data_IF_128255963076
#
_entry.id   IF_128255963076
#
_cell.length_a   1.000
_cell.length_b   1.000
_cell.length_c   1.000
_cell.angle_alpha   90.00
_cell.angle_beta   90.00
_cell.angle_gamma   90.00
#
_symmetry.space_group_name_H-M   'P 1'
#
loop_
_entity.id
_entity.type
_entity.pdbx_description
1 polymer ?
#
# COMPACT_ATOMS: atom_id res chain seq x y z
N UNK A 1 -28.98 -11.40 -15.69
CA UNK A 1 -28.76 -12.08 -13.89
C UNK A 1 -28.79 -10.86 -13.30
N UNK A 2 -29.60 -10.84 -12.08
CA UNK A 2 -30.02 -9.81 -10.91
C UNK A 2 -28.63 -9.11 -10.57
N UNK A 3 -28.14 -8.38 -10.64
CA UNK A 3 -26.68 -8.31 -9.70
C UNK A 3 -27.04 -8.42 -8.38
N UNK A 4 -25.86 -9.24 -8.08
CA UNK A 4 -26.04 -9.43 -6.10
C UNK A 4 -25.91 -8.11 -5.73
N UNK A 5 -26.51 -7.56 -4.72
CA UNK A 5 -26.65 -6.26 -4.23
C UNK A 5 -25.01 -6.34 -2.85
N UNK A 6 -24.88 -7.69 -2.79
CA UNK A 6 -23.64 -8.03 -1.95
C UNK A 6 -22.45 -7.69 -2.70
N UNK A 7 -22.17 -7.96 -4.09
CA UNK A 7 -21.21 -8.08 -5.16
C UNK A 7 -21.13 -6.52 -4.67
N UNK A 8 -21.77 -5.61 -5.34
CA UNK A 8 -21.89 -4.36 -5.63
C UNK A 8 -21.48 -3.70 -4.25
N UNK A 9 -21.80 -3.66 -3.24
CA UNK A 9 -21.23 -3.47 -1.73
C UNK A 9 -19.69 -3.71 -1.63
N UNK A 10 -19.44 -5.08 -2.26
CA UNK A 10 -18.18 -4.78 -2.19
C UNK A 10 -17.01 -4.43 -3.11
N UNK A 11 -18.05 -4.55 -4.42
CA UNK A 11 -16.53 -3.53 -5.39
C UNK A 11 -17.03 -2.29 -4.74
N UNK A 12 -17.78 -1.40 -4.01
CA UNK A 12 -17.81 -0.34 -3.77
C UNK A 12 -16.70 0.09 -2.64
N UNK A 13 -16.82 -0.79 -2.32
CA UNK A 13 -16.02 -0.94 -0.78
C UNK A 13 -14.19 -0.90 -1.40
N UNK A 14 -13.92 -1.54 -2.14
CA UNK A 14 -12.62 -2.51 -2.68
C UNK A 14 -12.43 -0.42 -3.49
N UNK A 15 -13.05 -0.31 -4.18
CA UNK A 15 -12.82 0.69 -4.86
C UNK A 15 -12.48 2.09 -4.24
N UNK A 16 -13.16 2.54 -3.28
CA UNK A 16 -13.36 3.45 -2.08
C UNK A 16 -11.73 3.24 -1.75
N UNK A 17 -11.31 2.12 -1.36
CA UNK A 17 -9.69 1.61 -0.10
C UNK A 17 -9.18 1.76 -1.44
N UNK A 18 -8.73 1.81 -2.80
CA UNK A 18 -7.50 2.00 -3.82
C UNK A 18 -7.86 3.42 -3.87
N UNK A 19 -9.23 4.61 -3.93
CA UNK A 19 -9.03 6.11 -4.36
C UNK A 19 -8.77 6.32 -2.85
N UNK A 20 -8.86 5.94 -1.68
CA UNK A 20 -8.10 6.41 -0.31
C UNK A 20 -6.96 6.20 -0.96
N UNK A 21 -6.31 5.21 -0.99
CA UNK A 21 -4.74 4.84 -1.28
C UNK A 21 -3.79 6.39 -2.00
N UNK A 22 -4.87 6.02 -3.14
CA UNK A 22 -4.37 7.47 -4.41
C UNK A 22 -4.45 8.38 -3.78
N UNK A 23 -5.17 9.08 -2.98
CA UNK A 23 -5.25 10.36 -2.22
C UNK A 23 -4.43 10.43 -1.23
N UNK A 24 -4.07 9.33 -0.46
CA UNK A 24 -3.45 9.01 0.25
C UNK A 24 -1.59 9.45 0.18
N UNK A 25 -1.40 8.51 -1.09
CA UNK A 25 0.18 8.69 -1.49
C UNK A 25 -0.08 10.30 -2.02
N UNK A 26 -0.83 11.18 -2.37
CA UNK A 26 -0.66 12.90 -2.98
C UNK A 26 -0.68 13.51 -1.38
N UNK A 27 -1.45 12.95 -0.54
CA UNK A 27 -0.96 13.93 0.96
C UNK A 27 0.23 13.43 1.54
N UNK A 28 1.27 12.53 1.39
CA UNK A 28 2.62 12.18 1.56
C UNK A 28 3.33 12.87 0.71
N UNK A 29 3.20 12.88 -0.50
CA UNK A 29 3.60 13.73 -1.50
C UNK A 29 4.09 15.54 -1.02
N UNK A 30 2.51 16.02 -0.86
CA UNK A 30 2.14 17.41 -0.15
C UNK A 30 3.19 17.55 0.95
N UNK A 31 3.14 16.39 1.87
CA UNK A 31 3.77 16.49 3.55
C UNK A 31 4.69 16.56 3.21
N UNK A 32 5.74 16.21 2.16
CA UNK A 32 7.09 16.25 1.91
C UNK A 32 7.42 17.48 1.29
N UNK A 33 6.41 17.52 0.09
CA UNK A 33 6.94 19.46 -0.43
C UNK A 33 6.39 20.41 -0.15
N UNK A 34 6.12 20.39 0.67
CA UNK A 34 5.35 21.29 1.96
C UNK A 34 6.69 21.50 3.36
N UNK A 35 7.46 20.49 3.05
CA UNK A 35 8.52 20.72 4.22
C UNK A 35 8.21 20.52 5.49
N UNK A 36 6.77 19.67 5.59
CA UNK A 36 5.92 19.55 7.13
C UNK A 36 6.97 18.34 7.59
N UNK A 37 7.37 17.38 6.84
CA UNK A 37 8.29 16.20 7.21
C UNK A 37 9.40 16.29 6.43
N UNK A 38 10.76 16.50 6.89
CA UNK A 38 12.37 16.00 6.62
C UNK A 38 12.59 14.43 5.75
N UNK A 39 12.30 13.84 6.22
CA UNK A 39 12.75 12.41 5.59
C UNK A 39 10.97 11.29 6.05
N UNK A 40 11.10 10.76 4.75
CA UNK A 40 9.73 9.30 4.74
C UNK A 40 9.58 8.57 6.25
N UNK A 41 11.00 8.62 6.74
CA UNK A 41 11.01 7.57 8.08
C UNK A 41 10.09 8.19 9.27
N UNK A 42 10.41 9.80 9.07
CA UNK A 42 9.25 10.42 10.84
C UNK A 42 7.84 10.57 10.12
N UNK A 43 7.90 10.46 8.73
CA UNK A 43 6.33 10.36 8.53
C UNK A 43 5.91 9.37 8.80
N UNK A 44 6.32 8.16 8.12
CA UNK A 44 6.19 6.52 8.51
C UNK A 44 5.78 6.86 10.13
N UNK A 45 6.84 6.70 10.95
CA UNK A 45 7.05 6.18 12.53
C UNK A 45 5.72 7.07 13.06
N UNK A 46 5.24 8.52 12.74
CA UNK A 46 3.77 8.96 12.99
C UNK A 46 2.53 8.34 12.93
N UNK A 47 3.16 8.31 11.55
CA UNK A 47 1.81 7.97 11.29
C UNK A 47 1.63 6.23 11.94
N UNK A 48 2.46 5.68 11.75
CA UNK A 48 1.80 4.16 12.19
C UNK A 48 1.42 4.07 13.38
N UNK A 49 2.14 4.40 14.34
CA UNK A 49 2.23 5.20 15.95
C UNK A 49 0.61 5.44 16.16
N UNK A 50 0.43 6.95 15.02
CA UNK A 50 -1.11 7.85 15.38
C UNK A 50 -1.80 6.70 14.80
N UNK A 51 -1.74 5.83 13.84
CA UNK A 51 -2.99 5.04 12.83
C UNK A 51 -3.33 3.61 14.02
N UNK A 52 -1.92 3.01 14.06
CA UNK A 52 -2.38 1.95 15.26
C UNK A 52 -2.81 2.07 16.48
N UNK A 53 -2.45 3.04 17.47
CA UNK A 53 -3.05 3.40 18.55
C UNK A 53 -4.25 3.77 18.26
N UNK A 54 -4.64 4.26 17.44
CA UNK A 54 -6.05 4.97 17.71
C UNK A 54 -7.41 3.65 16.64
N UNK A 55 -6.50 3.37 16.26
CA UNK A 55 -7.15 2.01 15.64
C UNK A 55 -7.40 0.69 17.30
N UNK A 56 -6.33 0.40 17.88
CA UNK A 56 -6.15 -0.36 19.31
C UNK A 56 -7.41 0.62 20.24
N UNK A 57 -7.41 1.71 20.03
CA UNK A 57 -8.36 2.33 21.30
C UNK A 57 -9.71 2.49 20.52
N UNK A 58 -9.73 2.39 19.30
CA UNK A 58 -11.54 1.91 18.28
C UNK A 58 -11.41 0.70 19.23
N UNK A 59 -11.22 0.45 18.95
CA UNK A 59 -11.15 -1.32 18.49
C UNK A 59 -11.39 -1.94 20.38
N UNK A 60 -11.05 -1.18 20.93
CA UNK A 60 -10.89 -1.25 22.72
C UNK A 60 -12.26 -0.89 23.22
N UNK A 61 -12.78 0.01 22.44
CA UNK A 61 -14.05 0.33 22.74
C UNK A 61 -15.62 -0.24 21.89
N UNK A 62 -15.23 -0.89 21.11
CA UNK A 62 -16.30 -1.41 19.83
C UNK A 62 -16.14 -3.19 20.32
N UNK A 63 -15.09 -3.55 20.41
CA UNK A 63 -14.75 -5.04 20.98
C UNK A 63 -13.72 -5.30 21.62
N UNK A 64 -13.30 -5.07 23.08
CA UNK A 64 -12.07 -5.03 23.75
C UNK A 64 -11.58 -6.51 23.88
N UNK A 65 -12.65 -7.70 24.00
CA UNK A 65 -11.78 -8.95 24.10
C UNK A 65 -11.28 -9.56 22.75
N UNK A 66 -11.49 -8.62 21.62
CA UNK A 66 -10.92 -9.05 20.68
C UNK A 66 -9.51 -8.51 20.11
N UNK A 67 -9.82 -7.39 20.36
CA UNK A 67 -8.19 -6.61 20.14
C UNK A 67 -6.85 -7.01 21.45
N UNK A 68 -7.38 -7.32 22.70
CA UNK A 68 -6.39 -7.65 23.79
C UNK A 68 -6.36 -8.86 23.61
N UNK A 69 -6.47 -10.25 22.91
CA UNK A 69 -6.53 -11.25 22.73
C UNK A 69 -5.22 -11.70 22.37
N UNK A 70 -4.76 -10.94 21.70
CA UNK A 70 -3.20 -10.89 20.95
C UNK A 70 -1.87 -10.79 22.01
N UNK A 71 -2.50 -10.34 23.59
CA UNK A 71 -1.09 -10.26 24.42
C UNK A 71 -2.32 -11.76 25.48
N UNK A 72 -2.95 -12.53 24.85
CA UNK A 72 -3.18 -13.48 25.95
C UNK A 72 -1.92 -15.00 25.59
N UNK A 73 -1.46 -14.88 24.22
CA UNK A 73 -0.42 -15.48 23.23
C UNK A 73 0.69 -14.92 23.03
N UNK A 74 2.01 -15.45 23.80
CA UNK A 74 3.47 -15.12 23.38
C UNK A 74 3.31 -15.06 21.61
N UNK A 75 3.14 -16.08 21.27
CA UNK A 75 3.30 -16.14 19.68
C UNK A 75 2.73 -15.49 18.64
N UNK A 76 1.31 -15.15 19.62
CA UNK A 76 0.38 -14.12 18.37
C UNK A 76 1.53 -12.86 18.72
N UNK A 77 1.74 -12.44 20.18
CA UNK A 77 2.65 -10.90 20.18
C UNK A 77 3.91 -11.12 19.17
N UNK A 78 4.74 -12.08 19.21
CA UNK A 78 5.92 -12.30 17.99
C UNK A 78 5.45 -12.21 16.80
N UNK A 79 4.26 -12.92 16.32
CA UNK A 79 3.52 -12.67 14.87
C UNK A 79 3.27 -11.58 14.56
N UNK A 80 2.70 -10.96 15.34
CA UNK A 80 2.32 -9.36 15.05
C UNK A 80 3.56 -8.14 15.63
N UNK A 81 4.72 -8.69 15.85
CA UNK A 81 6.36 -8.25 15.83
C UNK A 81 6.37 -8.32 14.52
N UNK A 82 7.11 -9.13 14.17
CA UNK A 82 7.68 -9.73 13.04
C UNK A 82 6.69 -9.30 12.08
N UNK A 83 5.45 -8.95 11.94
CA UNK A 83 4.22 -8.63 10.81
C UNK A 83 4.42 -7.33 10.69
N UNK A 84 4.46 -6.29 11.91
CA UNK A 84 5.19 -4.95 12.00
C UNK A 84 5.84 -4.24 11.78
N UNK A 85 7.11 -5.57 11.60
CA UNK A 85 8.26 -4.90 10.94
C UNK A 85 8.25 -5.24 9.56
N UNK A 86 7.63 -6.12 9.16
CA UNK A 86 7.46 -5.97 7.24
C UNK A 86 6.68 -4.94 6.85
N UNK A 87 5.35 -4.72 7.45
CA UNK A 87 5.14 -3.86 7.24
C UNK A 87 5.20 -2.26 7.44
N UNK A 88 6.09 -2.15 8.15
CA UNK A 88 7.21 -0.92 8.44
C UNK A 88 8.16 -0.64 7.10
N UNK A 89 8.42 -1.89 6.96
CA UNK A 89 9.63 -1.55 5.64
C UNK A 89 8.71 -1.33 4.60
N UNK A 90 7.50 -2.01 4.26
CA UNK A 90 7.05 -2.15 2.91
C UNK A 90 6.51 -0.50 2.93
N UNK A 91 5.83 0.15 3.80
CA UNK A 91 5.55 1.65 4.14
C UNK A 91 6.37 2.35 3.54
N UNK A 92 7.85 1.87 4.54
CA UNK A 92 8.95 2.78 4.89
C UNK A 92 9.27 3.27 2.74
N UNK A 93 9.72 2.10 2.50
CA UNK A 93 9.88 1.88 1.11
C UNK A 93 9.12 2.55 0.83
N UNK A 94 7.46 2.63 0.16
CA UNK A 94 6.96 3.00 -0.38
C UNK A 94 6.73 4.61 -0.58
N UNK A 95 7.23 4.92 0.60
CA UNK A 95 6.89 6.72 1.07
C UNK A 95 8.40 7.16 0.22
N UNK A 96 9.59 6.25 1.00
CA UNK A 96 11.02 6.78 -0.01
C UNK A 96 10.65 6.88 -1.64
N UNK A 97 10.01 5.93 -2.27
CA UNK A 97 9.56 5.93 -3.67
C UNK A 97 8.99 7.16 -4.22
N UNK A 98 7.80 7.83 -3.41
CA UNK A 98 7.31 9.11 -3.39
C UNK A 98 8.26 10.02 -3.18
N UNK A 99 8.56 9.86 -2.42
CA UNK A 99 9.76 11.05 -1.41
C UNK A 99 10.49 11.46 -2.84
N UNK A 100 11.35 10.96 -3.61
CA UNK A 100 12.34 10.52 -4.96
C UNK A 100 11.07 10.79 -6.28
N UNK A 101 10.16 10.61 -6.12
CA UNK A 101 9.13 11.01 -7.71
C UNK A 101 7.97 11.70 -7.03
N UNK A 102 6.90 11.00 -7.19
CA UNK A 102 5.51 11.52 -6.96
C UNK A 102 4.37 10.32 -6.09
N UNK A 103 3.58 10.60 -5.72
CA UNK A 103 2.54 9.96 -5.15
C UNK A 103 1.58 8.60 -6.60
N UNK A 104 1.91 9.03 -7.76
CA UNK A 104 1.93 8.51 -8.79
C UNK A 104 2.50 7.00 -9.39
N UNK A 105 3.70 7.64 -9.02
CA UNK A 105 5.00 6.77 -9.55
C UNK A 105 5.35 5.47 -8.27
N UNK A 106 4.60 6.09 -7.07
CA UNK A 106 4.86 4.82 -6.06
C UNK A 106 3.67 3.88 -6.14
N UNK A 107 2.72 4.74 -6.42
CA UNK A 107 1.36 3.55 -6.30
C UNK A 107 1.36 2.85 -7.99
N UNK A 108 2.21 3.42 -9.04
CA UNK A 108 2.36 2.32 -9.81
C UNK A 108 3.08 1.43 -9.93
N UNK A 109 3.91 1.55 -9.44
CA UNK A 109 5.41 0.24 -8.97
C UNK A 109 4.98 -0.69 -7.75
N UNK A 110 3.98 -0.39 -7.19
CA UNK A 110 3.12 -1.54 -6.22
C UNK A 110 2.06 -2.47 -7.11
N UNK A 111 2.20 -2.16 -8.34
CA UNK A 111 1.25 -2.99 -8.95
C UNK A 111 1.96 -4.46 -9.79
N UNK A 112 3.46 -3.98 -9.20
CA UNK A 112 4.27 -5.14 -9.69
C UNK A 112 4.24 -6.39 -8.37
N UNK A 113 3.12 -6.12 -7.31
CA UNK A 113 3.12 -7.05 -5.94
C UNK A 113 2.84 -8.49 -6.77
N UNK A 114 1.86 -8.39 -7.63
CA UNK A 114 1.31 -10.13 -8.30
C UNK A 114 2.59 -10.81 -8.86
N UNK A 115 3.42 -10.22 -9.32
CA UNK A 115 4.67 -10.85 -9.77
C UNK A 115 5.79 -11.01 -9.13
N UNK A 116 6.10 -10.32 -7.98
CA UNK A 116 6.70 -11.31 -6.44
C UNK A 116 5.82 -12.34 -5.91
N UNK A 117 4.76 -12.25 -5.92
CA UNK A 117 3.68 -13.00 -5.44
C UNK A 117 3.93 -14.72 -6.30
N UNK A 118 3.94 -14.40 -7.66
CA UNK A 118 4.16 -15.35 -8.62
C UNK A 118 5.19 -15.98 -8.62
N UNK A 119 6.62 -15.19 -8.32
CA UNK A 119 8.07 -15.48 -8.61
C UNK A 119 8.10 -16.69 -7.31
N UNK A 120 7.59 -16.45 -5.79
CA UNK A 120 7.54 -16.78 -4.72
C UNK A 120 6.80 -17.75 -4.61
N UNK A 121 5.80 -17.73 -5.27
CA UNK A 121 5.06 -19.10 -5.39
C UNK A 121 5.74 -20.64 -6.21
N UNK A 122 6.47 -19.81 -7.27
CA UNK A 122 6.96 -20.62 -8.23
C UNK A 122 8.17 -20.87 -7.26
N UNK A 123 9.33 -20.03 -6.63
CA UNK A 123 10.48 -21.00 -6.07
C UNK A 123 10.01 -21.79 -4.99
N UNK A 124 8.77 -21.71 -3.80
CA UNK A 124 8.58 -22.38 -2.89
C UNK A 124 8.13 -23.66 -3.04
N UNK A 125 7.29 -23.36 -4.30
CA UNK A 125 6.15 -24.63 -4.68
C UNK A 125 7.56 -25.35 -5.58
N UNK A 126 8.53 -24.88 -6.43
CA UNK A 126 9.04 -25.81 -7.16
C UNK A 126 8.72 -26.01 -8.48
N UNK A 127 7.52 -24.84 -8.88
CA UNK A 127 6.57 -25.06 -10.09
C UNK A 127 7.04 -24.42 -11.11
N UNK A 128 6.85 -24.58 -12.43
CA UNK A 128 7.52 -23.53 -13.59
C UNK A 128 6.46 -22.24 -13.69
N UNK A 129 6.95 -21.22 -13.71
CA UNK A 129 6.31 -19.70 -13.70
C UNK A 129 5.56 -19.84 -15.29
N UNK A 130 4.24 -19.79 -15.26
CA UNK A 130 3.65 -19.87 -16.08
C UNK A 130 3.78 -19.08 -17.18
N UNK A 131 3.59 -19.08 -18.99
CA UNK A 131 3.70 -18.40 -19.89
C UNK A 131 3.03 -17.04 -19.79
N UNK A 132 1.36 -16.86 -19.40
CA UNK A 132 0.97 -15.98 -19.14
C UNK A 132 1.40 -14.64 -18.09
N UNK A 133 2.39 -15.24 -16.88
CA UNK A 133 2.58 -15.07 -15.54
C UNK A 133 3.97 -13.73 -16.13
N UNK A 134 4.82 -14.53 -17.37
CA UNK A 134 6.11 -14.12 -17.81
C UNK A 134 5.80 -12.80 -18.90
N UNK A 135 5.08 -13.16 -19.70
CA UNK A 135 4.14 -11.89 -20.62
C UNK A 135 3.77 -11.08 -19.59
N UNK A 136 2.89 -10.98 -18.38
CA UNK A 136 2.26 -10.11 -17.63
C UNK A 136 3.33 -9.04 -17.09
N UNK A 137 4.50 -10.07 -16.61
CA UNK A 137 5.93 -9.53 -15.98
C UNK A 137 6.60 -8.37 -17.75
N UNK A 138 6.16 -8.91 -18.63
CA UNK A 138 7.39 -8.05 -19.37
C UNK A 138 6.23 -6.69 -19.96
N UNK A 139 4.94 -7.06 -19.80
CA UNK A 139 3.88 -5.87 -19.83
C UNK A 139 4.06 -4.92 -18.68
N UNK A 140 4.20 -5.56 -17.89
CA UNK A 140 4.42 -4.81 -16.43
C UNK A 140 5.88 -3.84 -16.48
N UNK A 141 6.85 -4.76 -17.14
CA UNK A 141 8.28 -3.68 -17.81
C UNK A 141 8.44 -2.62 -18.17
N UNK A 142 7.76 -3.33 -18.99
CA UNK A 142 7.46 -2.03 -20.64
C UNK A 142 6.63 -0.90 -20.25
N UNK A 143 5.22 -1.15 -19.46
CA UNK A 143 4.77 0.07 -18.39
C UNK A 143 5.48 0.84 -17.81
N UNK A 144 6.09 0.01 -16.75
CA UNK A 144 7.06 0.87 -16.01
C UNK A 144 8.20 1.60 -16.10
N UNK A 145 8.68 1.27 -17.11
CA UNK A 145 9.77 1.88 -18.05
C UNK A 145 9.43 2.86 -18.74
N UNK A 146 8.03 3.18 -19.75
CA UNK A 146 7.46 4.30 -20.57
C UNK A 146 7.10 5.21 -19.08
N UNK A 147 6.07 4.69 -17.76
CA UNK A 147 6.08 5.72 -16.68
C UNK A 147 7.48 6.31 -16.64
N UNK A 148 8.44 6.04 -15.92
CA UNK A 148 9.66 6.29 -15.52
C UNK A 148 10.85 7.01 -16.59
N UNK A 149 10.75 6.87 -17.93
CA UNK A 149 11.46 7.46 -18.87
C UNK A 149 10.98 8.44 -19.59
N UNK A 150 9.27 8.58 -19.74
CA UNK A 150 8.61 9.74 -20.52
C UNK A 150 8.64 9.24 -21.95
N UNK A 151 9.10 7.98 -22.27
CA UNK A 151 9.32 7.31 -23.52
C UNK A 151 10.70 8.18 -24.07
N UNK A 152 12.07 8.47 -23.39
CA UNK A 152 13.38 8.79 -23.14
C UNK A 152 13.86 8.48 -23.22
N UNK A 153 14.61 7.27 -23.59
CA UNK A 153 15.36 6.17 -22.78
C UNK A 153 16.73 6.36 -22.71
N UNK A 154 17.19 7.64 -23.10
CA UNK A 154 18.85 8.26 -22.67
C UNK A 154 18.50 8.80 -21.57
N UNK A 155 17.62 9.30 -20.57
CA UNK A 155 17.51 9.66 -19.20
C UNK A 155 16.26 9.23 -18.42
N UNK A 156 16.39 9.33 -17.09
CA UNK A 156 15.19 9.08 -16.20
C UNK A 156 14.56 10.25 -15.71
N UNK A 157 13.26 10.18 -16.08
CA UNK A 157 12.42 11.09 -15.57
C UNK A 157 12.34 11.44 -13.85
N UNK A 158 12.45 10.07 -13.38
CA UNK A 158 12.71 10.40 -11.71
C UNK A 158 13.81 9.50 -11.51
N UNK A 159 14.14 9.93 -10.26
CA UNK A 159 15.44 9.25 -8.87
C UNK A 159 15.62 8.48 -9.42
N UNK A 160 16.79 7.57 -10.08
CA UNK A 160 16.77 5.41 -9.95
C UNK A 160 16.65 5.15 -8.16
N UNK A 161 16.74 5.61 -7.52
CA UNK A 161 16.06 6.07 -6.27
C UNK A 161 14.38 5.20 -5.69
N UNK A 162 13.73 6.66 -6.39
CA UNK A 162 12.29 6.16 -6.53
C UNK A 162 12.07 4.80 -6.52
N UNK A 163 13.07 3.93 -8.13
CA UNK A 163 12.29 2.85 -8.49
C UNK A 163 13.06 1.70 -7.80
N UNK A 164 14.08 2.03 -7.24
CA UNK A 164 14.18 1.23 -6.19
C UNK A 164 13.75 0.64 -4.90
N UNK A 165 13.32 2.13 -4.26
CA UNK A 165 12.45 1.88 -3.09
C UNK A 165 10.97 1.78 -3.44
N UNK A 166 10.25 1.74 -4.85
CA UNK A 166 9.11 1.35 -5.26
C UNK A 166 9.08 -0.10 -5.02
N UNK A 167 10.32 -0.89 -6.04
CA UNK A 167 10.35 -2.32 -6.04
C UNK A 167 10.64 -2.95 -4.75
N UNK A 168 11.27 -2.44 -3.76
CA UNK A 168 11.42 -2.74 -2.49
C UNK A 168 10.09 -3.03 -1.86
N UNK A 169 9.44 -2.07 -1.90
CA UNK A 169 7.97 -1.95 -1.41
C UNK A 169 7.19 -2.82 -1.66
N UNK A 170 7.30 -2.94 -3.33
CA UNK A 170 6.30 -3.85 -3.88
C UNK A 170 7.00 -5.48 -3.63
N UNK A 171 7.83 -5.61 -3.41
CA UNK A 171 9.11 -6.88 -2.71
C UNK A 171 8.13 -7.19 -1.63
N UNK A 172 8.31 -6.27 -0.53
CA UNK A 172 7.97 -6.51 0.70
C UNK A 172 5.91 -6.05 0.87
N UNK A 173 5.25 -5.93 0.22
CA UNK A 173 3.90 -6.02 0.57
C UNK A 173 3.44 -7.21 0.74
N UNK A 174 3.49 -8.40 -0.24
CA UNK A 174 3.26 -9.54 0.02
C UNK A 174 3.58 -10.39 1.17
N UNK A 175 5.41 -10.03 1.56
CA UNK A 175 5.66 -10.63 2.67
C UNK A 175 4.87 -10.20 3.97
N UNK A 176 4.37 -8.97 3.99
CA UNK A 176 3.48 -8.82 4.76
C UNK A 176 2.33 -9.44 4.97
N UNK A 177 1.59 -9.76 3.75
CA UNK A 177 0.29 -9.85 4.21
C UNK A 177 0.46 -11.80 4.07
N UNK A 178 1.51 -12.22 3.40
CA UNK A 178 1.00 -13.92 2.81
C UNK A 178 2.27 -14.57 3.80
N UNK A 179 3.23 -14.15 4.79
CA UNK A 179 3.95 -14.37 5.63
C UNK A 179 3.43 -16.10 6.15
N UNK A 180 3.73 -16.70 7.18
CA UNK A 180 3.15 -17.94 8.22
C UNK A 180 2.95 -16.85 9.17
N UNK A 181 3.68 -16.46 9.54
CA UNK A 181 3.31 -15.52 10.58
C UNK A 181 2.11 -13.82 10.84
N UNK A 182 1.59 -13.73 9.42
CA UNK A 182 0.63 -12.62 9.28
C UNK A 182 -0.82 -13.63 9.12
N UNK A 183 -0.19 -14.81 8.13
CA UNK A 183 -1.84 -15.79 8.21
C UNK A 183 -1.99 -16.32 9.54
N UNK A 184 -1.06 -16.73 10.44
CA UNK A 184 -1.38 -17.73 11.81
C UNK A 184 -1.74 -16.06 12.79
N UNK A 185 -1.31 -14.95 12.85
CA UNK A 185 -1.89 -14.25 13.10
C UNK A 185 -3.17 -13.92 13.11
N UNK A 186 -3.54 -13.63 11.35
CA UNK A 186 -5.34 -13.28 11.33
C UNK A 186 -5.82 -14.28 11.53
N UNK A 187 -5.71 -15.71 10.99
CA UNK A 187 -6.55 -16.58 11.94
C UNK A 187 -7.33 -17.03 13.54
N UNK A 188 -5.87 -16.20 14.35
CA UNK A 188 -6.31 -16.46 15.93
C UNK A 188 -6.78 -15.42 16.37
N UNK A 189 -5.97 -13.98 16.11
CA UNK A 189 -6.65 -12.88 16.29
C UNK A 189 -8.10 -12.28 15.23
N UNK A 190 -8.09 -12.46 14.15
CA UNK A 190 -8.80 -11.80 13.39
C UNK A 190 -8.00 -10.32 12.55
N UNK A 191 -8.56 -10.28 11.39
CA UNK A 191 -7.81 -9.35 10.61
C UNK A 191 -7.30 -7.73 11.09
N UNK A 192 -8.62 -7.60 11.39
CA UNK A 192 -8.68 -6.15 12.10
C UNK A 192 -7.57 -5.54 13.59
N UNK A 193 -7.99 -6.81 14.41
CA UNK A 193 -7.15 -6.57 15.71
C UNK A 193 -5.17 -6.95 14.84
N UNK A 194 -5.10 -8.23 14.27
CA UNK A 194 -3.64 -8.08 13.12
C UNK A 194 -3.18 -6.63 12.98
N UNK A 195 -4.40 -6.00 12.28
CA UNK A 195 -3.31 -4.62 11.62
C UNK A 195 -3.42 -3.83 12.37
N UNK A 196 -4.07 -3.42 13.07
CA UNK A 196 -4.14 -2.29 14.22
C UNK A 196 -2.74 -2.78 15.29
N UNK A 197 -2.46 -3.92 15.70
CA UNK A 197 -0.73 -4.32 16.81
C UNK A 197 -0.01 -4.14 15.18
N UNK A 198 -0.42 -4.47 14.43
CA UNK A 198 1.09 -4.83 12.85
C UNK A 198 1.50 -3.46 13.15
N UNK A 199 0.63 -1.90 12.61
CA UNK A 199 0.66 -0.45 12.58
C UNK A 199 1.46 -0.88 14.00
N UNK A 200 1.08 -1.01 15.08
CA UNK A 200 2.19 -0.31 16.70
C UNK A 200 2.89 -0.90 16.08
N UNK A 201 3.38 -2.04 16.28
CA UNK A 201 4.62 -2.80 16.08
C UNK A 201 5.31 -2.21 15.27
N UNK A 202 5.09 -1.64 14.35
CA UNK A 202 5.54 -1.27 12.79
C UNK A 202 5.97 0.43 12.98
N UNK A 203 5.43 1.30 13.93
CA UNK A 203 5.35 2.11 14.55
C UNK A 203 6.49 1.99 15.62
N UNK A 204 6.72 1.14 16.76
CA UNK A 204 7.73 0.71 17.52
C UNK A 204 8.88 0.56 16.62
N UNK A 205 9.35 -0.40 15.46
CA UNK A 205 10.04 -0.85 14.78
C UNK A 205 10.45 0.64 14.27
N UNK A 206 9.64 1.40 13.40
CA UNK A 206 10.45 2.59 13.38
C UNK A 206 11.16 3.91 13.79
N UNK A 207 10.69 3.57 15.51
CA UNK A 207 10.62 4.14 16.47
C UNK A 207 12.44 3.70 16.84
N UNK A 208 12.84 2.54 16.36
CA UNK A 208 14.28 2.42 16.45
C UNK A 208 15.03 3.09 15.83
N UNK A 209 14.59 4.13 14.82
CA UNK A 209 15.72 4.37 13.33
C UNK A 209 15.59 5.83 13.71
N UNK A 210 14.35 6.21 14.03
CA UNK A 210 13.70 7.70 14.30
C UNK A 210 12.84 7.83 15.82
N UNK A 211 13.57 8.68 16.72
CA UNK A 211 13.02 8.95 17.54
C UNK A 211 11.74 9.78 17.45
N UNK A 212 10.19 9.52 18.27
CA UNK A 212 9.46 9.79 17.59
C UNK A 212 9.31 11.76 18.32
N UNK A 213 9.87 11.36 19.64
CA UNK A 213 9.88 12.66 20.19
C UNK A 213 10.86 13.97 19.99
N UNK A 214 11.66 13.48 19.02
CA UNK A 214 12.73 14.27 18.25
C UNK A 214 11.77 15.13 16.95
N UNK A 215 11.15 14.38 16.53
CA UNK A 215 10.42 14.49 15.18
C UNK A 215 9.88 16.28 15.25
N UNK A 216 10.49 17.11 14.62
CA UNK A 216 9.93 18.70 14.43
C UNK A 216 9.10 18.92 13.52
N UNK A 217 7.93 18.23 12.90
CA UNK A 217 7.04 18.50 12.07
C UNK A 217 6.66 20.14 11.82
N UNK A 218 6.78 20.79 10.68
CA UNK A 218 6.07 22.13 10.66
C UNK A 218 5.07 21.80 10.60
N UNK A 219 4.06 22.34 11.47
CA UNK A 219 2.40 22.40 11.15
C UNK A 219 2.15 24.05 11.05
N UNK A 220 1.33 23.49 9.34
CA UNK A 220 0.69 24.59 9.38
C UNK A 220 -0.99 23.70 9.54
N UNK A 221 -1.96 24.53 9.19
CA UNK A 221 -3.32 23.94 9.09
C UNK A 221 -3.55 23.15 7.88
N UNK A 222 -2.81 23.26 6.57
CA UNK A 222 -2.98 22.26 5.99
C UNK A 222 -2.18 21.19 6.17
N UNK A 223 -0.83 21.20 6.20
CA UNK A 223 0.04 19.67 6.81
C UNK A 223 -0.80 19.46 8.20
N UNK A 224 -1.07 19.55 8.90
CA UNK A 224 -2.11 19.36 9.89
C UNK A 224 -3.50 18.42 9.15
N UNK A 225 -4.01 19.16 8.68
CA UNK A 225 -5.20 18.03 7.54
C UNK A 225 -4.94 17.38 6.48
N UNK A 226 -3.59 17.21 6.16
CA UNK A 226 -2.88 16.18 4.98
C UNK A 226 -2.47 15.33 5.74
N UNK A 227 -1.79 15.31 7.27
CA UNK A 227 -1.50 14.15 8.14
C UNK A 227 -3.10 13.74 8.98
N UNK A 228 -3.84 14.33 9.28
CA UNK A 228 -5.06 13.91 9.89
C UNK A 228 -5.97 12.85 8.41
N UNK A 229 -5.82 13.42 7.46
CA UNK A 229 -6.27 12.33 6.47
C UNK A 229 -5.31 11.29 5.99
N UNK A 230 -3.92 11.28 6.29
CA UNK A 230 -3.22 10.28 5.89
C UNK A 230 -3.83 9.12 7.14
N UNK A 231 -3.62 9.76 8.32
CA UNK A 231 -3.95 8.69 9.58
C UNK A 231 -5.87 7.86 9.38
N UNK A 232 -6.53 8.84 9.11
CA UNK A 232 -7.55 8.36 9.40
C UNK A 232 -8.30 8.03 8.24
N UNK A 233 -8.25 8.55 7.11
CA UNK A 233 -9.02 8.10 5.85
C UNK A 233 -7.97 6.81 5.01
N UNK A 234 -6.58 7.39 4.34
CA UNK A 234 -5.76 7.12 3.57
C UNK A 234 -5.24 6.01 4.51
N UNK A 235 -5.14 5.35 5.75
CA UNK A 235 -4.75 4.21 6.37
C UNK A 235 -5.80 3.40 7.18
N UNK A 236 -6.67 4.13 8.46
CA UNK A 236 -7.67 3.13 9.22
C UNK A 236 -8.94 3.00 8.29
N UNK A 237 -9.46 3.75 7.66
CA UNK A 237 -10.78 3.84 6.41
C UNK A 237 -10.84 3.08 5.48
N UNK A 238 -9.20 3.11 4.76
CA UNK A 238 -9.01 2.58 3.80
C UNK A 238 -8.56 0.91 3.59
N UNK A 239 -7.93 0.79 4.96
CA UNK A 239 -7.58 -0.75 5.27
C UNK A 239 -9.02 -1.58 5.23
N UNK A 240 -9.94 -0.63 6.62
CA UNK A 240 -11.01 -1.42 6.99
C UNK A 240 -12.20 -1.40 5.90
N UNK A 241 -12.13 -0.43 4.59
CA UNK A 241 -12.89 -0.69 3.20
C UNK A 241 -12.66 -1.78 2.47
N UNK A 242 -11.32 -1.84 2.38
CA UNK A 242 -10.57 -2.51 1.94
C UNK A 242 -11.20 -4.52 2.18
N UNK A 243 -11.01 -4.58 3.73
CA UNK A 243 -10.75 -5.59 4.14
C UNK A 243 -12.63 -6.30 4.30
N UNK A 244 -13.49 -5.24 4.23
CA UNK A 244 -14.75 -5.15 4.75
C UNK A 244 -15.06 -5.07 3.49
N UNK A 245 -14.85 -5.17 2.19
CA UNK A 245 -14.68 -5.83 1.14
C UNK A 245 -14.62 -6.84 0.01
N UNK A 246 -14.03 -7.29 1.01
CA UNK A 246 -12.53 -8.79 0.76
C UNK A 246 -14.19 -9.88 1.19
N UNK A 247 -14.80 -9.54 2.09
CA UNK A 247 -15.95 -10.58 2.62
C UNK A 247 -17.00 -10.64 1.25
N UNK A 248 -17.00 -9.91 0.30
CA UNK A 248 -17.98 -9.89 -0.75
C UNK A 248 -17.28 -9.94 -1.81
N UNK A 249 -16.23 -9.83 -2.70
CA UNK A 249 -15.74 -10.14 -3.33
C UNK A 249 -14.73 -11.34 -3.38
N UNK A 250 -13.77 -11.75 -4.36
CA UNK A 250 -13.27 -12.57 -4.96
C UNK A 250 -11.14 -11.77 -4.77
N UNK A 251 -10.31 -12.43 -3.71
CA UNK A 251 -9.12 -11.78 -4.08
C UNK A 251 -8.81 -10.89 -5.48
N UNK A 252 -8.93 -11.75 -5.97
CA UNK A 252 -8.44 -11.48 -7.67
C UNK A 252 -9.73 -10.16 -8.37
N UNK A 253 -10.80 -9.75 -7.85
CA UNK A 253 -11.41 -9.02 -8.48
C UNK A 253 -11.22 -7.77 -7.00
N UNK A 254 -10.89 -8.04 -5.98
CA UNK A 254 -10.27 -6.85 -5.56
C UNK A 254 -8.76 -6.40 -5.70
N UNK A 255 -7.94 -7.03 -6.18
CA UNK A 255 -7.25 -6.89 -6.70
C UNK A 255 -7.02 -5.85 -8.34
N UNK A 256 -8.05 -6.13 -8.85
CA UNK A 256 -8.12 -5.66 -9.98
C UNK A 256 -8.49 -4.11 -9.90
N UNK A 257 -9.74 -4.08 -9.16
CA UNK A 257 -10.52 -3.30 -8.49
C UNK A 257 -9.36 -2.14 -7.48
N UNK A 258 -8.17 -2.49 -6.80
CA UNK A 258 -7.02 -1.99 -6.32
C UNK A 258 -6.41 -0.98 -7.85
N UNK A 259 -6.62 -0.64 -8.90
CA UNK A 259 -5.89 -0.75 -9.96
C UNK A 259 -6.54 0.79 -10.04
N UNK A 260 -7.20 1.17 -8.98
CA UNK A 260 -7.73 2.27 -8.93
C UNK A 260 -7.22 3.39 -8.35
N UNK A 261 -5.92 2.76 -7.05
CA UNK A 261 -4.96 3.26 -6.39
C UNK A 261 -4.41 4.89 -7.30
N UNK A 262 -3.22 3.47 -8.45
CA UNK A 262 -2.61 4.37 -9.19
C UNK A 262 -3.24 5.62 -9.81
N UNK A 263 -4.32 5.30 -10.45
CA UNK A 263 -5.21 6.63 -11.09
C UNK A 263 -5.44 7.21 -10.37
N UNK A 264 -6.10 7.58 -9.20
CA UNK A 264 -6.39 8.01 -8.14
C UNK A 264 -5.22 9.19 -7.53
N UNK A 265 -4.25 7.99 -7.45
CA UNK A 265 -2.52 9.14 -7.30
C UNK A 265 -2.77 10.31 -7.98
N UNK A 266 -2.39 9.57 -9.31
CA UNK A 266 -2.22 10.41 -10.33
C UNK A 266 -3.41 11.72 -10.74
N UNK A 267 -4.21 11.04 -10.41
CA UNK A 267 -5.52 11.92 -10.62
C UNK A 267 -5.67 13.69 -9.42
N UNK A 268 -5.40 12.83 -8.36
CA UNK A 268 -5.11 13.83 -7.12
C UNK A 268 -4.21 14.64 -6.99
N UNK A 269 -2.89 13.82 -7.65
CA UNK A 269 -1.51 14.90 -8.09
C UNK A 269 -1.92 16.15 -8.67
N UNK A 270 -2.47 15.48 -10.07
CA UNK A 270 -2.49 16.50 -10.89
C UNK A 270 -3.43 17.73 -10.30
N UNK A 271 -4.70 17.46 -9.15
CA UNK A 271 -4.98 18.53 -9.33
C UNK A 271 -5.11 19.22 -8.14
N UNK A 272 -4.30 18.78 -7.25
CA UNK A 272 -4.04 19.05 -5.69
C UNK A 272 -2.11 19.89 -5.73
N UNK A 273 -1.10 19.43 -6.53
CA UNK A 273 0.21 19.59 -6.68
C UNK A 273 0.41 20.21 -7.82
N UNK A 274 -0.02 19.95 -9.12
CA UNK A 274 -0.20 20.55 -10.51
C UNK A 274 0.39 19.80 -11.44
N UNK A 275 1.01 18.30 -10.81
CA UNK A 275 1.38 17.25 -11.48
C UNK A 275 0.72 17.42 -13.08
N UNK A 276 1.78 16.70 -14.35
CA UNK A 276 1.40 17.39 -15.17
C UNK A 276 1.20 15.59 -16.07
N UNK A 277 1.22 14.83 -16.85
CA UNK A 277 1.78 13.45 -17.23
C UNK A 277 1.81 13.76 -18.08
N UNK A 278 2.53 13.33 -18.65
CA UNK A 278 3.10 13.09 -20.57
C UNK A 278 2.33 12.02 -21.32
N UNK A 279 2.18 11.97 -22.86
CA UNK A 279 2.16 10.83 -23.50
C UNK A 279 2.32 9.59 -22.96
N UNK A 280 3.53 9.37 -22.79
CA UNK A 280 4.25 8.34 -22.56
C UNK A 280 4.02 7.45 -21.05
N UNK A 281 4.07 8.71 -20.43
CA UNK A 281 3.38 7.96 -18.88
C UNK A 281 1.97 7.46 -18.94
N UNK A 282 0.99 8.50 -19.78
CA UNK A 282 -0.61 7.79 -19.80
C UNK A 282 -0.38 6.42 -20.63
N UNK A 283 0.34 6.27 -21.74
CA UNK A 283 0.63 4.76 -22.50
C UNK A 283 1.58 3.78 -21.22
N UNK A 284 1.68 4.00 -20.24
CA UNK A 284 2.40 3.05 -19.37
C UNK A 284 1.38 2.78 -18.50
N UNK A 285 1.00 3.84 -18.15
CA UNK A 285 -0.35 3.14 -16.96
C UNK A 285 -1.78 2.59 -17.92
N UNK A 286 -1.49 2.65 -18.93
CA UNK A 286 -2.62 1.78 -19.62
C UNK A 286 -1.99 0.82 -19.93
N UNK A 287 -0.83 0.40 -20.04
CA UNK A 287 -0.14 -0.82 -20.16
C UNK A 287 -0.42 -1.55 -18.71
N UNK A 288 0.24 -0.91 -17.80
CA UNK A 288 -0.14 -2.02 -16.15
C UNK A 288 -1.53 -1.86 -15.70
N UNK A 289 -2.58 -1.27 -16.12
CA UNK A 289 -3.81 -1.71 -15.94
C UNK A 289 -3.93 -2.55 -17.10
N UNK A 290 -4.03 -2.56 -17.98
CA UNK A 290 -4.22 -3.97 -18.90
C UNK A 290 -3.20 -5.37 -18.54
N UNK A 291 -2.24 -5.24 -17.92
CA UNK A 291 -1.58 -6.30 -17.43
C UNK A 291 -2.38 -6.69 -16.34
N UNK A 292 -2.86 -6.11 -15.18
CA UNK A 292 -3.78 -6.68 -13.65
C UNK A 292 -4.98 -6.62 -14.50
N UNK A 293 -5.77 -6.57 -15.61
CA UNK A 293 -7.08 -6.51 -16.52
C UNK A 293 -6.44 -8.33 -16.87
N UNK A 294 -5.45 -8.57 -17.22
CA UNK A 294 -5.06 -9.98 -18.17
C UNK A 294 -5.09 -11.07 -17.43
N UNK A 295 -4.11 -10.57 -15.82
CA UNK A 295 -4.06 -11.46 -14.58
C UNK A 295 -5.55 -11.92 -14.10
N UNK A 296 -6.49 -11.21 -14.24
CA UNK A 296 -7.67 -11.57 -13.52
C UNK A 296 -8.40 -12.53 -14.12
N UNK A 297 -8.22 -12.16 -15.93
CA UNK A 297 -9.29 -13.21 -16.99
C UNK A 297 -8.73 -14.54 -16.94
N UNK A 298 -7.44 -14.93 -16.11
CA UNK A 298 -6.87 -16.08 -16.16
C UNK A 298 -7.20 -17.09 -14.87
N UNK A 299 -8.86 -16.68 -14.22
CA UNK A 299 -8.99 -17.95 -13.01
C UNK A 299 -10.58 -18.18 -13.42
N UNK A 300 -10.80 -17.97 -14.52
CA UNK A 300 -11.99 -17.81 -15.44
C UNK A 300 -11.65 -19.34 -16.36
#
# INVERSE_FOLDING_TARGET
MPVDRSNLTGVALVLLAGILWGAMGTSVQYLFSSGAFETPLELVTLRQLCAGSLFVLVMSLVRPRAIWRLWTDRRMVIDAAVSGALLFGAHNAFFESIYYSNAGTGAILLVTVPLWCGLWSAIVNRSPVPRLEIACFLLAAAGVSLIVTDGDFSGLVFSPMAIVWGLVSSLMAPDAADNIQSKRLVARAGVVPALAWGLVFGGVWASVFCNPLSISAEWTAASAGAFAFLVLFGTMFAFWSFLAGLRHVSPVVAGLLNSAEPLAGYFFSMLFLGDVLGFWQTAGIALVIANVALLAFRKN
#
